data_IF_139819254932
#
_entry.id   IF_139819254932
#
_cell.length_a   1.000
_cell.length_b   1.000
_cell.length_c   1.000
_cell.angle_alpha   90.00
_cell.angle_beta   90.00
_cell.angle_gamma   90.00
#
_symmetry.space_group_name_H-M   'P 1'
#
loop_
_entity.id
_entity.type
_entity.pdbx_description
1 polymer ?
#
# COMPACT_ATOMS: atom_id res chain seq x y z
N UNK A 1 6.81 -19.09 -44.22
CA UNK A 1 6.03 -18.72 -43.84
C UNK A 1 5.44 -19.25 -42.31
N UNK A 2 6.23 -18.91 -41.10
CA UNK A 2 5.77 -19.02 -39.77
C UNK A 2 4.92 -17.92 -39.48
N UNK A 3 3.42 -18.26 -39.30
CA UNK A 3 2.43 -17.17 -38.18
C UNK A 3 3.04 -17.45 -36.82
N UNK A 4 3.21 -16.13 -36.73
CA UNK A 4 3.85 -15.92 -34.97
C UNK A 4 2.17 -15.64 -34.21
N UNK A 5 1.96 -16.72 -33.28
CA UNK A 5 0.65 -16.57 -32.46
C UNK A 5 1.16 -15.26 -32.03
N UNK A 6 -0.43 -14.39 -31.60
CA UNK A 6 0.38 -13.42 -30.77
C UNK A 6 0.19 -14.11 -29.46
N UNK A 7 1.52 -13.93 -28.40
CA UNK A 7 0.89 -14.31 -27.18
C UNK A 7 -0.31 -13.00 -26.33
N UNK A 8 -1.28 -14.15 -26.12
CA UNK A 8 -2.19 -13.46 -25.20
C UNK A 8 -0.86 -13.93 -23.67
N UNK A 9 -0.89 -12.44 -23.22
CA UNK A 9 -0.75 -12.12 -22.13
C UNK A 9 0.12 -10.81 -21.61
N UNK A 10 -0.21 -9.46 -22.18
CA UNK A 10 0.16 -8.28 -21.82
C UNK A 10 -1.05 -8.21 -20.76
N UNK A 11 -1.35 -8.77 -19.33
CA UNK A 11 -1.80 -8.36 -17.79
C UNK A 11 -1.17 -7.49 -17.49
N UNK A 12 -1.73 -6.10 -18.10
CA UNK A 12 -0.93 -4.42 -16.89
C UNK A 12 -0.30 -4.74 -16.09
N UNK A 13 0.81 -5.15 -15.47
CA UNK A 13 1.38 -5.23 -14.54
C UNK A 13 1.07 -3.90 -13.31
N UNK A 14 -0.15 -4.25 -12.52
CA UNK A 14 -0.10 -3.33 -11.89
C UNK A 14 0.44 -2.78 -10.54
N UNK A 15 1.37 -3.93 -10.39
CA UNK A 15 2.21 -3.39 -8.82
C UNK A 15 3.15 -2.32 -9.04
N UNK A 16 3.47 -1.66 -7.93
CA UNK A 16 3.81 -0.37 -7.69
C UNK A 16 2.40 1.36 -8.41
N UNK A 17 0.94 0.50 -8.49
CA UNK A 17 0.81 1.35 -8.53
C UNK A 17 -0.53 2.00 -7.29
N UNK A 18 -1.53 2.91 -7.40
CA UNK A 18 -1.87 3.02 -6.29
C UNK A 18 -3.13 2.95 -6.62
N UNK A 19 -4.15 2.10 -5.80
CA UNK A 19 -5.77 2.20 -5.70
C UNK A 19 -6.37 3.21 -5.07
N UNK A 20 -7.09 3.59 -5.55
CA UNK A 20 -8.17 4.67 -4.96
C UNK A 20 -9.48 3.76 -5.14
N UNK A 21 -10.36 3.71 -3.81
CA UNK A 21 -11.48 3.34 -3.45
C UNK A 21 -12.93 4.46 -3.99
N UNK A 22 -13.55 3.66 -5.21
CA UNK A 22 -14.28 4.97 -5.83
C UNK A 22 -15.60 5.54 -4.91
N UNK A 23 -16.02 6.20 -5.06
CA UNK A 23 -17.27 6.56 -3.87
C UNK A 23 -18.26 5.88 -3.74
N UNK A 24 -18.76 5.00 -4.42
CA UNK A 24 -19.51 4.15 -4.68
C UNK A 24 -19.56 2.57 -4.51
N UNK A 25 -18.25 2.37 -3.63
CA UNK A 25 -17.81 1.29 -3.33
C UNK A 25 -18.65 0.65 -1.86
N UNK A 26 -19.60 -0.20 -2.07
CA UNK A 26 -20.29 -1.04 -0.86
C UNK A 26 -19.56 -1.23 0.56
N UNK A 27 -18.48 -1.69 0.26
CA UNK A 27 -17.48 -2.30 0.98
C UNK A 27 -17.16 -1.47 1.84
N UNK A 28 -17.21 -1.09 3.32
CA UNK A 28 -17.34 -0.06 4.91
C UNK A 28 -15.44 -0.08 4.99
N UNK A 29 -15.24 -1.20 4.58
CA UNK A 29 -13.29 -1.61 4.97
C UNK A 29 -12.75 -0.93 3.92
N UNK A 30 -13.11 -0.62 2.81
CA UNK A 30 -12.29 0.37 1.64
C UNK A 30 -12.85 1.56 1.57
N UNK A 31 -13.81 1.81 1.70
CA UNK A 31 -14.59 3.06 1.60
C UNK A 31 -13.52 4.38 2.03
N UNK A 32 -13.11 5.12 0.85
CA UNK A 32 -11.99 6.07 1.28
C UNK A 32 -10.75 5.74 1.07
N UNK A 33 -10.58 4.27 0.82
CA UNK A 33 -8.71 4.40 1.34
C UNK A 33 -7.97 4.73 -0.05
N UNK A 34 -6.83 4.65 0.15
CA UNK A 34 -5.49 4.07 -0.73
C UNK A 34 -4.85 3.28 -0.51
N UNK A 35 -4.66 2.51 -0.86
CA UNK A 35 -3.92 0.91 -1.19
C UNK A 35 -2.94 1.49 -2.34
N UNK A 36 -1.90 1.19 -1.90
CA UNK A 36 -0.48 0.96 -2.88
C UNK A 36 -0.45 -0.57 -3.46
N UNK A 37 0.23 -0.97 -3.81
CA UNK A 37 -0.35 -2.72 -4.88
C UNK A 37 1.30 -2.94 -4.71
N UNK A 38 1.81 -3.68 -3.83
CA UNK A 38 2.95 -4.10 -3.86
C UNK A 38 3.61 -5.79 -4.61
N UNK A 39 2.03 -6.12 -4.70
CA UNK A 39 2.49 -7.06 -5.75
C UNK A 39 1.40 -7.69 -6.66
N UNK A 40 1.23 -7.65 -8.14
CA UNK A 40 0.36 -8.26 -8.81
C UNK A 40 0.79 -9.27 -9.64
N UNK A 41 0.37 -10.07 -10.12
CA UNK A 41 0.43 -11.73 -10.89
C UNK A 41 -0.56 -11.98 -11.83
N UNK A 42 -0.69 -13.05 -12.26
CA UNK A 42 -1.85 -13.69 -12.74
C UNK A 42 -2.26 -14.71 -11.91
N UNK A 43 -1.68 -14.92 -10.48
CA UNK A 43 -2.24 -15.65 -9.00
C UNK A 43 -2.97 -14.59 -8.27
N UNK A 44 -2.60 -12.86 -8.70
CA UNK A 44 -3.33 -12.52 -7.91
C UNK A 44 -2.86 -11.10 -7.58
N UNK A 45 -3.59 -10.51 -6.41
CA UNK A 45 -2.55 -9.21 -6.23
C UNK A 45 -2.85 -9.15 -4.62
N UNK A 46 -1.68 -7.93 -4.32
CA UNK A 46 -1.45 -7.98 -2.82
C UNK A 46 -1.50 -6.37 -2.92
N UNK A 47 -1.76 -5.45 -1.72
CA UNK A 47 -1.39 -4.00 -1.15
C UNK A 47 -1.63 -3.58 0.37
N UNK A 48 -1.28 -2.47 0.24
CA UNK A 48 -1.52 -1.85 1.82
C UNK A 48 -2.59 -0.77 1.52
N UNK A 49 -3.33 -0.53 2.70
CA UNK A 49 -4.05 0.94 2.91
C UNK A 49 -3.18 1.00 3.39
N UNK A 50 -2.90 2.76 2.91
CA UNK A 50 -1.70 3.50 3.58
C UNK A 50 -2.51 4.91 4.21
N UNK A 51 -3.30 4.82 4.56
CA UNK A 51 -3.89 6.56 4.92
C UNK A 51 -5.42 6.45 6.01
N UNK A 52 -5.32 4.72 6.64
CA UNK A 52 -5.90 4.42 7.82
C UNK A 52 -5.37 4.03 8.84
N UNK A 53 -4.61 5.43 9.64
CA UNK A 53 -3.84 5.05 11.13
C UNK A 53 -5.24 4.56 12.20
N UNK A 54 -4.79 3.44 13.24
CA UNK A 54 -5.26 3.44 13.97
C UNK A 54 -5.03 3.72 15.03
N UNK A 55 -5.34 3.48 16.04
CA UNK A 55 -4.72 4.09 17.88
C UNK A 55 -3.77 3.09 18.39
N UNK A 56 -3.30 2.21 17.62
CA UNK A 56 -1.92 1.69 18.10
C UNK A 56 -0.79 2.36 17.46
N UNK A 57 0.53 2.49 18.20
CA UNK A 57 1.11 3.21 17.89
C UNK A 57 2.39 1.80 18.03
N UNK A 58 3.59 2.86 17.40
CA UNK A 58 5.06 1.86 17.06
C UNK A 58 5.60 1.14 17.98
N UNK A 59 5.31 1.79 19.65
CA UNK A 59 5.42 1.58 21.25
C UNK A 59 4.92 0.33 21.38
N UNK A 60 3.59 0.65 21.03
CA UNK A 60 2.75 -0.58 21.29
C UNK A 60 2.96 -2.18 20.91
N UNK A 61 3.21 -2.11 19.87
CA UNK A 61 4.14 -2.83 18.91
C UNK A 61 4.96 -3.91 18.84
N UNK A 62 5.74 -2.58 19.05
CA UNK A 62 7.29 -3.25 19.78
C UNK A 62 7.30 -3.83 21.15
N UNK A 63 6.80 -3.57 22.21
CA UNK A 63 6.14 -3.91 23.37
C UNK A 63 5.93 -5.47 23.12
N UNK A 64 4.63 -5.72 22.45
CA UNK A 64 4.06 -6.92 22.23
C UNK A 64 5.36 -7.70 21.69
N UNK A 65 6.35 -7.16 20.98
CA UNK A 65 7.24 -8.50 20.53
C UNK A 65 8.64 -8.37 21.65
N UNK A 66 8.56 -8.23 22.67
CA UNK A 66 10.02 -7.84 23.70
C UNK A 66 10.74 -7.27 22.67
N UNK A 67 10.93 -6.33 22.27
CA UNK A 67 11.52 -4.72 21.38
C UNK A 67 11.15 -3.58 22.14
N UNK A 68 12.15 -2.55 22.61
CA UNK A 68 12.13 -1.07 23.72
C UNK A 68 12.24 -0.63 22.26
N UNK A 69 11.59 0.46 22.04
CA UNK A 69 11.77 1.55 20.67
C UNK A 69 11.74 2.74 21.66
N UNK A 70 12.60 3.41 22.33
CA UNK A 70 12.78 4.54 23.23
C UNK A 70 13.00 5.77 21.85
N UNK A 71 12.80 5.28 20.61
CA UNK A 71 13.34 6.73 19.48
C UNK A 71 12.26 7.79 19.57
N UNK A 72 12.19 9.14 19.91
CA UNK A 72 11.29 9.73 19.67
C UNK A 72 11.34 10.75 18.46
N UNK A 73 10.25 11.52 17.69
CA UNK A 73 8.78 11.03 17.47
C UNK A 73 8.33 9.48 17.17
N UNK A 74 9.16 9.05 16.72
CA UNK A 74 9.05 7.42 15.91
C UNK A 74 8.19 6.60 17.01
N UNK A 75 8.73 6.57 18.15
CA UNK A 75 7.87 5.68 18.86
C UNK A 75 6.14 6.03 19.52
N UNK A 76 5.95 7.37 18.85
CA UNK A 76 4.58 7.94 18.61
C UNK A 76 3.27 7.33 17.56
N UNK A 77 4.46 7.59 16.48
CA UNK A 77 3.90 7.01 15.26
C UNK A 77 2.74 5.72 14.86
N UNK A 78 1.52 6.29 14.26
CA UNK A 78 0.41 5.12 14.52
C UNK A 78 1.06 3.99 13.58
N UNK A 79 0.66 2.69 13.64
CA UNK A 79 0.33 1.79 12.85
C UNK A 79 -0.63 1.62 12.61
N UNK A 80 -0.74 1.40 11.07
CA UNK A 80 -2.06 1.52 10.05
C UNK A 80 -2.67 0.52 9.63
N UNK A 81 -4.16 0.09 9.86
CA UNK A 81 -4.62 -0.90 9.25
C UNK A 81 -4.00 -0.85 7.93
N UNK A 82 -3.60 -2.23 7.11
CA UNK A 82 -3.66 -2.05 5.79
C UNK A 82 -4.05 -2.86 5.17
N UNK A 83 -5.23 -3.68 5.83
CA UNK A 83 -6.26 -4.87 4.68
C UNK A 83 -6.89 -5.83 5.73
N UNK A 84 -7.97 -6.39 5.66
CA UNK A 84 -8.62 -7.12 6.31
C UNK A 84 -8.15 -8.81 6.15
N UNK A 85 -7.04 -8.98 5.75
CA UNK A 85 -6.25 -10.42 5.51
C UNK A 85 -5.15 -10.61 6.59
N UNK A 86 -4.87 -11.35 7.61
CA UNK A 86 -4.34 -11.56 8.54
C UNK A 86 -3.77 -10.49 9.53
N UNK A 87 -4.80 -10.16 10.12
CA UNK A 87 -4.49 -8.52 10.48
C UNK A 87 -4.75 -8.38 12.00
N UNK A 88 -3.76 -9.72 12.73
CA UNK A 88 -2.69 -9.87 13.55
C UNK A 88 -1.18 -9.85 13.29
N UNK A 89 -0.71 -9.46 12.02
CA UNK A 89 0.74 -9.45 11.63
C UNK A 89 0.84 -8.22 10.91
N UNK A 90 1.99 -7.67 11.13
CA UNK A 90 2.70 -6.71 10.80
C UNK A 90 3.23 -6.88 9.41
N UNK A 91 3.16 -5.77 8.29
CA UNK A 91 3.51 -5.58 7.16
C UNK A 91 4.44 -4.02 7.13
N UNK A 92 5.89 -4.08 7.26
CA UNK A 92 6.82 -2.96 6.52
C UNK A 92 6.97 -2.69 5.49
N UNK A 93 6.01 -1.67 4.79
CA UNK A 93 6.65 -0.70 3.84
C UNK A 93 7.73 0.44 3.80
N UNK A 94 8.82 -0.40 3.01
CA UNK A 94 9.78 0.78 3.86
C UNK A 94 10.44 1.23 2.08
N UNK A 95 11.19 2.22 2.43
CA UNK A 95 12.95 2.42 0.97
C UNK A 95 13.33 1.19 1.30
N UNK A 96 13.99 0.62 -0.14
CA UNK A 96 14.72 -0.05 -0.16
C UNK A 96 16.34 0.34 -0.11
N UNK A 97 17.18 0.18 0.67
CA UNK A 97 18.70 0.41 0.55
C UNK A 97 19.14 -1.25 0.14
N UNK A 98 20.30 -0.30 -1.32
CA UNK A 98 21.10 -1.39 -1.57
C UNK A 98 21.24 -2.75 -1.03
N UNK A 99 21.74 -2.65 0.45
CA UNK A 99 22.86 -3.02 1.00
C UNK A 99 22.09 -4.10 2.30
N UNK A 100 20.61 -3.55 2.13
CA UNK A 100 19.94 -4.52 3.35
C UNK A 100 18.81 -5.58 2.62
N UNK A 101 18.92 -6.69 3.09
CA UNK A 101 18.23 -7.77 2.78
C UNK A 101 17.65 -7.98 4.16
N UNK A 102 16.32 -8.08 4.39
CA UNK A 102 15.79 -8.80 5.65
C UNK A 102 15.23 -9.91 5.23
N UNK A 103 15.50 -10.68 6.01
CA UNK A 103 14.62 -12.92 6.38
C UNK A 103 13.79 -12.82 5.12
N UNK A 104 12.61 -11.86 5.50
CA UNK A 104 11.22 -12.26 4.61
C UNK A 104 11.00 -10.45 4.27
N UNK A 105 11.61 -10.23 2.67
CA UNK A 105 11.01 -9.02 1.71
C UNK A 105 10.40 -9.65 0.27
N UNK A 106 9.54 -8.92 0.21
CA UNK A 106 9.13 -8.50 -1.41
C UNK A 106 9.49 -7.27 -1.47
N UNK A 107 10.00 -7.06 -2.84
CA UNK A 107 10.55 -5.93 -3.67
C UNK A 107 9.32 -5.74 -4.54
N UNK A 108 9.15 -4.21 -4.14
CA UNK A 108 8.49 -3.84 -4.72
C UNK A 108 9.00 -2.96 -5.98
N UNK A 109 8.38 -3.11 -7.22
CA UNK A 109 9.41 -2.22 -8.30
C UNK A 109 9.08 -0.20 -8.03
N UNK A 110 10.32 0.50 -8.50
CA UNK A 110 10.53 1.32 -7.92
C UNK A 110 11.13 1.94 -6.62
N UNK A 111 11.71 0.44 -6.34
CA UNK A 111 12.53 1.02 -4.89
C UNK A 111 11.93 0.97 -3.34
N UNK A 112 10.79 0.64 -3.60
CA UNK A 112 10.14 -0.05 -2.13
C UNK A 112 10.26 -1.59 -2.26
N UNK A 113 10.44 -1.69 -0.44
CA UNK A 113 9.91 -3.13 -0.21
C UNK A 113 9.43 -3.51 1.40
N UNK A 114 8.44 -4.53 0.86
CA UNK A 114 7.62 -5.07 2.16
C UNK A 114 7.95 -6.04 2.31
N UNK A 115 8.49 -5.67 4.26
CA UNK A 115 8.83 -6.77 5.00
C UNK A 115 8.14 -7.45 5.74
N UNK A 116 8.18 -8.54 6.29
CA UNK A 116 7.57 -9.08 7.54
C UNK A 116 8.15 -9.91 8.64
N UNK A 117 9.19 -9.84 8.56
CA UNK A 117 10.17 -10.44 9.39
C UNK A 117 10.62 -9.56 10.62
N UNK A 118 11.35 -10.08 11.75
CA UNK A 118 10.90 -9.43 13.02
C UNK A 118 12.74 -8.22 13.20
N UNK A 119 13.93 -8.62 12.32
CA UNK A 119 15.07 -8.26 11.84
C UNK A 119 14.77 -7.01 11.20
N UNK A 120 13.99 -6.50 10.31
CA UNK A 120 13.92 -4.94 10.07
C UNK A 120 13.19 -4.01 11.72
N UNK A 121 12.46 -4.46 12.46
CA UNK A 121 12.54 -3.87 13.69
C UNK A 121 13.20 -3.93 14.91
N UNK A 122 14.17 -5.09 14.50
CA UNK A 122 15.30 -4.95 15.54
C UNK A 122 16.05 -3.77 15.02
N UNK A 123 16.36 -3.39 13.95
CA UNK A 123 16.79 -2.75 13.40
C UNK A 123 16.77 -1.32 13.62
N UNK A 124 15.16 -0.62 13.15
CA UNK A 124 14.32 0.28 13.59
C UNK A 124 14.35 0.76 15.75
N UNK A 125 14.10 -0.56 16.00
CA UNK A 125 14.85 -0.08 17.52
C UNK A 125 15.98 0.26 18.16
N UNK A 126 17.09 0.37 17.33
CA UNK A 126 18.55 0.56 17.48
C UNK A 126 18.96 2.02 16.40
N UNK A 127 18.24 2.12 15.58
CA UNK A 127 18.07 3.64 14.92
C UNK A 127 18.86 3.45 13.73
N UNK A 128 19.12 1.96 13.17
CA UNK A 128 19.55 1.51 11.96
C UNK A 128 19.10 0.94 11.06
N UNK A 129 17.90 1.16 11.37
CA UNK A 129 16.70 0.41 10.14
C UNK A 129 16.32 1.55 8.96
N UNK A 130 15.66 1.62 8.13
CA UNK A 130 14.82 2.53 7.19
C UNK A 130 14.57 3.37 7.55
N UNK A 131 14.64 5.16 6.91
CA UNK A 131 14.51 6.35 7.16
C UNK A 131 12.63 6.53 7.03
N UNK A 132 12.24 6.16 5.91
CA UNK A 132 11.01 5.85 5.41
C UNK A 132 10.54 4.66 5.62
N UNK A 133 9.25 4.12 6.39
CA UNK A 133 8.32 3.31 6.41
C UNK A 133 7.17 3.35 7.11
N UNK A 134 6.53 2.21 6.48
CA UNK A 134 5.25 2.84 7.48
C UNK A 134 4.86 1.14 8.02
N UNK A 135 4.22 0.91 8.34
CA UNK A 135 4.03 0.00 9.46
C UNK A 135 2.10 -0.31 9.36
N UNK A 136 1.80 -1.29 8.87
CA UNK A 136 0.15 -1.66 8.89
C UNK A 136 0.20 -3.47 9.89
N UNK A 137 -0.78 -2.90 10.28
CA UNK A 137 -1.58 -4.58 10.66
C UNK A 137 -2.43 -5.11 9.24
N UNK A 138 -2.43 -6.64 8.73
CA UNK A 138 -3.12 -6.71 7.55
C UNK A 138 -2.82 -6.22 6.11
N UNK A 139 -3.61 -6.96 5.61
CA UNK A 139 -2.89 -6.43 3.95
C UNK A 139 -3.98 -6.49 3.05
N UNK A 140 -4.18 -6.29 1.94
CA UNK A 140 -5.47 -6.14 1.33
C UNK A 140 -5.09 -7.08 -0.23
N UNK A 141 -5.81 -8.35 -0.47
CA UNK A 141 -5.71 -9.25 -1.16
C UNK A 141 -6.51 -9.41 -1.89
N UNK A 142 -6.53 -9.93 -3.03
CA UNK A 142 -7.16 -10.36 -4.13
C UNK A 142 -7.09 -11.64 -4.90
N UNK A 143 -7.59 -12.33 -5.32
CA UNK A 143 -7.94 -13.89 -6.12
C UNK A 143 -7.05 -13.31 -7.25
N UNK A 144 -6.67 -14.38 -8.50
CA UNK A 144 -6.43 -14.75 -9.81
C UNK A 144 -7.64 -13.89 -10.49
N UNK A 145 -7.71 -13.23 -10.99
CA UNK A 145 -8.22 -11.93 -11.63
C UNK A 145 -9.21 -11.13 -11.15
N UNK A 146 -9.55 -11.34 -10.00
CA UNK A 146 -9.98 -10.50 -9.17
C UNK A 146 -9.99 -8.95 -8.78
N UNK A 147 -8.91 -8.32 -9.21
CA UNK A 147 -8.66 -7.01 -8.71
C UNK A 147 -9.04 -6.61 -10.23
N UNK A 148 -8.75 -7.51 -11.41
CA UNK A 148 -8.91 -6.54 -12.84
C UNK A 148 -10.85 -6.33 -12.73
N UNK A 149 -11.30 -7.17 -12.69
CA UNK A 149 -12.58 -7.44 -12.31
C UNK A 149 -13.32 -6.46 -11.58
N UNK A 150 -12.84 -6.23 -10.14
CA UNK A 150 -13.05 -5.25 -9.57
C UNK A 150 -12.75 -3.13 -9.88
N UNK A 151 -11.50 -3.30 -10.25
CA UNK A 151 -11.35 -2.57 -11.80
C UNK A 151 -12.58 -2.10 -12.61
N UNK A 152 -12.38 -3.18 -13.49
CA UNK A 152 -14.05 -3.29 -14.58
C UNK A 152 -15.01 -2.49 -14.28
N UNK A 153 -15.48 -3.03 -12.54
CA UNK A 153 -16.93 -2.31 -12.81
C UNK A 153 -16.96 -1.04 -11.86
N UNK A 154 -15.24 -0.56 -11.94
CA UNK A 154 -15.37 0.81 -10.91
C UNK A 154 -15.47 0.71 -9.43
N UNK A 155 -15.37 -0.54 -9.21
CA UNK A 155 -14.78 -0.63 -7.57
C UNK A 155 -13.62 0.12 -6.88
N UNK A 156 -12.36 0.37 -8.33
CA UNK A 156 -11.31 1.01 -7.90
C UNK A 156 -11.20 1.23 -9.07
N UNK A 157 -10.27 2.26 -8.65
CA UNK A 157 -9.50 3.65 -10.03
C UNK A 157 -7.64 3.05 -9.72
N UNK A 158 -7.07 2.33 -10.60
CA UNK A 158 -5.77 2.59 -10.43
C UNK A 158 -5.08 3.45 -11.21
N UNK A 159 -3.97 4.14 -10.35
CA UNK A 159 -2.86 5.38 -10.86
C UNK A 159 -1.79 5.35 -10.63
N UNK A 160 -1.21 5.41 -11.68
CA UNK A 160 0.41 5.41 -11.68
C UNK A 160 0.94 6.75 -11.37
N UNK A 161 2.12 6.90 -10.19
CA UNK A 161 2.37 7.87 -9.92
C UNK A 161 3.82 7.80 -10.37
N UNK A 162 4.43 9.15 -10.63
CA UNK A 162 6.16 9.24 -11.09
C UNK A 162 6.94 8.78 -9.81
N UNK A 163 7.55 7.88 -10.30
CA UNK A 163 8.45 6.93 -9.08
C UNK A 163 9.43 7.84 -8.15
N UNK A 164 9.57 9.11 -8.18
CA UNK A 164 9.56 10.30 -7.33
C UNK A 164 9.14 11.03 -6.86
N UNK A 165 7.56 10.51 -7.20
CA UNK A 165 6.25 11.37 -6.03
C UNK A 165 6.20 10.06 -4.69
N UNK A 166 6.39 8.68 -5.31
CA UNK A 166 5.39 7.53 -4.28
C UNK A 166 5.81 7.01 -3.09
N UNK A 167 7.33 7.73 -2.71
CA UNK A 167 7.54 7.78 -1.45
C UNK A 167 7.39 8.98 -0.57
N UNK A 168 7.39 9.97 -1.15
CA UNK A 168 6.70 11.30 -0.50
C UNK A 168 5.04 11.02 -0.50
N UNK A 169 4.09 10.53 -1.25
CA UNK A 169 2.89 10.15 -0.89
C UNK A 169 2.59 9.46 0.09
N UNK A 170 3.26 8.43 0.29
CA UNK A 170 3.07 6.44 0.87
C UNK A 170 3.95 7.38 2.20
N UNK A 171 4.84 8.13 2.64
CA UNK A 171 5.58 8.15 4.12
C UNK A 171 5.32 9.89 4.63
N UNK A 172 5.33 10.71 3.58
CA UNK A 172 5.49 12.17 3.89
C UNK A 172 3.73 12.63 4.07
N UNK A 173 3.01 12.45 2.78
CA UNK A 173 2.15 12.94 2.37
C UNK A 173 0.94 12.99 4.06
N UNK A 174 0.41 13.77 4.56
CA UNK A 174 -1.05 13.68 6.15
C UNK A 174 -2.05 12.68 4.98
N UNK A 175 -2.56 11.99 6.86
CA UNK A 175 -3.10 10.80 5.90
C UNK A 175 -4.33 11.11 4.90
N UNK A 176 -4.96 12.52 5.64
CA UNK A 176 -6.14 13.41 5.29
C UNK A 176 -5.91 13.52 3.78
N UNK A 177 -5.03 13.73 3.33
CA UNK A 177 -4.70 14.69 1.93
C UNK A 177 -4.20 13.45 0.98
N UNK A 178 -3.81 12.30 1.31
CA UNK A 178 -2.99 10.89 0.71
C UNK A 178 -4.43 10.89 -0.28
N UNK A 179 -5.66 10.63 -0.15
CA UNK A 179 -6.79 10.55 -1.16
C UNK A 179 -6.62 11.61 -2.27
N UNK A 180 -6.54 12.90 -1.97
CA UNK A 180 -6.90 13.95 -2.85
C UNK A 180 -5.92 14.03 -3.83
N UNK A 181 -4.67 13.41 -3.42
CA UNK A 181 -3.05 13.95 -3.49
C UNK A 181 -2.86 13.14 -4.42
N UNK A 182 -3.46 11.50 -4.60
CA UNK A 182 -3.52 10.21 -5.14
C UNK A 182 -4.20 10.80 -6.50
N UNK A 183 -5.59 11.00 -6.17
CA UNK A 183 -6.14 11.49 -7.56
C UNK A 183 -6.14 12.89 -8.11
N UNK A 184 -5.32 13.49 -7.87
CA UNK A 184 -4.96 14.86 -8.15
C UNK A 184 -3.97 14.16 -8.91
N UNK A 185 -3.11 13.31 -9.43
CA UNK A 185 -1.71 12.70 -10.25
C UNK A 185 -2.77 12.39 -11.67
N UNK A 186 -4.53 12.69 -11.89
CA UNK A 186 -5.00 11.86 -12.80
C UNK A 186 -5.58 13.73 -13.62
N UNK A 187 -5.16 14.64 -12.88
CA UNK A 187 -5.69 15.97 -12.77
C UNK A 187 -7.27 15.88 -12.83
N UNK A 188 -8.13 15.22 -11.50
CA UNK A 188 -9.05 15.37 -10.82
C UNK A 188 -9.29 15.60 -9.64
N UNK A 189 -10.08 16.74 -9.35
CA UNK A 189 -10.18 16.68 -8.23
C UNK A 189 -11.42 15.81 -7.75
N UNK A 190 -11.46 15.45 -6.59
CA UNK A 190 -12.45 14.37 -5.64
C UNK A 190 -14.18 15.14 -5.83
N UNK A 191 -14.13 16.32 -5.53
CA UNK A 191 -15.41 16.88 -5.50
C UNK A 191 -16.19 16.69 -6.99
N UNK A 192 -15.62 16.21 -8.18
CA UNK A 192 -15.71 15.35 -9.73
C UNK A 192 -16.19 14.07 -9.07
N UNK A 193 -15.94 13.45 -8.51
CA UNK A 193 -16.11 12.04 -7.97
C UNK A 193 -17.13 11.86 -7.07
N UNK A 194 -17.68 12.85 -6.47
CA UNK A 194 -19.12 12.83 -5.44
C UNK A 194 -20.27 13.44 -6.48
N UNK A 195 -20.10 14.07 -7.63
CA UNK A 195 -21.79 14.53 -8.11
C UNK A 195 -21.98 13.63 -9.08
N UNK A 196 -20.93 12.71 -9.67
CA UNK A 196 -21.84 11.75 -10.81
C UNK A 196 -22.78 10.14 -10.24
N UNK A 197 -22.97 9.83 -9.29
CA UNK A 197 -23.35 8.71 -8.56
C UNK A 197 -25.08 8.75 -8.70
N UNK A 198 -25.58 9.78 -9.29
CA UNK A 198 -26.69 10.50 -8.81
C UNK A 198 -27.63 11.01 -10.14
N UNK A 199 -27.51 10.16 -11.48
CA UNK A 199 -29.01 10.58 -12.11
C UNK A 199 -28.59 9.84 -13.79
N UNK A 200 -29.03 8.26 -13.34
CA UNK A 200 -29.32 8.22 -14.84
C UNK A 200 -30.26 7.15 -14.56
#
# INVERSE_FOLDING_TARGET
MTEKTPHANDAKHLANQFLIAMPGMVDETFAGTVVYLCDHTTNGAMGLVINRPTDIDLANVFDKIDLQLDIQPLAQKPVYFGGPVQTDRGFILHEQKDAQDYSSSLRVPGGLAMTTSKDILEEVAIGSGPERFLMTLGYAGWSAGQLEDEISRNGWLNIQAPTTEIAQIIFETPNEDKYDKVLALLGIDASFLSSEAGHA
#
